data_IF_997235117220
#
_entry.id   IF_997235117220
#
_cell.length_a   1.000
_cell.length_b   1.000
_cell.length_c   1.000
_cell.angle_alpha   90.00
_cell.angle_beta   90.00
_cell.angle_gamma   90.00
#
_symmetry.space_group_name_H-M   'P 1'
#
loop_
_entity.id
_entity.type
_entity.pdbx_description
1 polymer ?
#
# COMPACT_ATOMS: atom_id res chain seq x y z
N UNK A 1 -16.04 -28.14 -17.50
CA UNK A 1 -16.13 -26.67 -18.22
C UNK A 1 -16.65 -25.32 -16.78
N UNK A 2 -15.62 -24.67 -16.39
CA UNK A 2 -15.61 -23.34 -15.92
C UNK A 2 -13.95 -22.49 -16.64
N UNK A 3 -14.54 -21.95 -17.38
CA UNK A 3 -13.40 -20.90 -18.06
C UNK A 3 -13.02 -20.01 -17.03
N UNK A 4 -11.96 -19.91 -16.04
CA UNK A 4 -11.45 -18.97 -15.72
C UNK A 4 -10.86 -18.02 -16.27
N UNK A 5 -10.85 -16.87 -16.52
CA UNK A 5 -10.90 -16.01 -17.37
C UNK A 5 -9.13 -15.27 -16.98
N UNK A 6 -8.41 -15.10 -18.28
CA UNK A 6 -7.21 -13.96 -17.79
C UNK A 6 -7.45 -13.10 -18.11
N UNK A 7 -7.70 -12.02 -17.20
CA UNK A 7 -7.72 -11.03 -16.73
C UNK A 7 -6.15 -10.54 -15.92
N UNK A 8 -5.50 -11.25 -16.37
CA UNK A 8 -3.65 -10.55 -16.19
C UNK A 8 -4.36 -9.42 -16.80
N UNK A 9 -4.57 -7.72 -15.87
CA UNK A 9 -4.30 -6.81 -16.10
C UNK A 9 -2.66 -6.42 -17.23
N UNK A 10 -3.83 -5.71 -17.81
CA UNK A 10 -2.45 -5.05 -18.94
C UNK A 10 -2.29 -3.97 -18.69
N UNK A 11 -0.65 -3.68 -17.96
CA UNK A 11 -0.53 -2.22 -17.45
C UNK A 11 -1.39 -1.34 -18.23
N UNK A 12 -2.45 -0.19 -17.60
CA UNK A 12 -2.99 0.67 -18.36
C UNK A 12 -2.45 1.52 -18.48
N UNK A 13 -1.58 2.14 -20.07
CA UNK A 13 -1.15 2.61 -20.51
C UNK A 13 -0.79 4.77 -20.51
N UNK A 14 -2.58 4.45 -19.82
CA UNK A 14 -3.38 5.70 -19.87
C UNK A 14 -2.53 6.75 -18.25
N UNK A 15 -1.98 5.97 -17.49
CA UNK A 15 -1.94 6.12 -16.01
C UNK A 15 -0.51 6.96 -16.40
N UNK A 16 0.66 6.45 -16.85
CA UNK A 16 1.86 6.98 -17.91
C UNK A 16 1.95 7.66 -18.78
N UNK A 17 0.61 8.39 -19.30
CA UNK A 17 0.55 9.36 -20.39
C UNK A 17 -0.07 10.60 -19.71
N UNK A 18 -0.60 10.40 -18.62
CA UNK A 18 -1.77 11.71 -17.78
C UNK A 18 -0.28 12.13 -16.65
N UNK A 19 0.85 11.75 -16.76
CA UNK A 19 2.14 11.84 -15.61
C UNK A 19 2.92 12.84 -16.32
N UNK A 20 2.78 12.98 -17.69
CA UNK A 20 4.11 13.78 -17.90
C UNK A 20 3.49 15.17 -18.02
N UNK A 21 2.75 15.53 -17.67
CA UNK A 21 2.24 17.40 -17.60
C UNK A 21 2.98 18.20 -16.48
N UNK A 22 2.41 17.77 -15.51
CA UNK A 22 2.66 18.92 -14.13
C UNK A 22 4.28 18.51 -13.00
N UNK A 23 4.49 17.41 -12.87
CA UNK A 23 5.40 16.95 -12.05
C UNK A 23 6.61 17.97 -11.99
N UNK A 24 6.85 19.26 -11.85
CA UNK A 24 8.56 19.50 -12.11
C UNK A 24 9.05 19.52 -9.97
N UNK A 25 9.86 18.96 -10.38
CA UNK A 25 10.83 18.47 -9.37
C UNK A 25 10.94 19.86 -8.98
N UNK A 26 10.55 20.50 -7.43
CA UNK A 26 11.15 21.69 -7.06
C UNK A 26 13.03 21.79 -7.15
N UNK A 27 13.26 21.82 -8.35
CA UNK A 27 14.62 21.91 -8.68
C UNK A 27 14.73 23.63 -8.73
N UNK A 28 15.64 23.85 -7.79
CA UNK A 28 15.63 25.91 -7.21
C UNK A 28 15.83 25.99 -8.72
N UNK A 29 15.75 27.57 -9.26
CA UNK A 29 15.99 28.07 -10.37
C UNK A 29 17.03 28.22 -10.48
N UNK A 30 18.78 27.98 -9.45
CA UNK A 30 19.65 27.75 -9.51
C UNK A 30 20.22 26.52 -10.14
N UNK A 31 19.56 25.59 -9.92
CA UNK A 31 20.33 24.23 -10.25
C UNK A 31 19.85 23.67 -11.18
N UNK A 32 18.54 24.02 -11.47
CA UNK A 32 18.07 23.87 -13.19
C UNK A 32 18.98 24.63 -14.37
N UNK A 33 18.69 25.81 -14.21
CA UNK A 33 19.75 26.31 -14.74
C UNK A 33 21.08 25.71 -15.01
N UNK A 34 21.81 24.95 -13.91
CA UNK A 34 23.15 24.70 -13.90
C UNK A 34 22.87 23.24 -14.94
N UNK A 35 21.87 22.36 -14.81
CA UNK A 35 21.40 21.08 -15.10
C UNK A 35 21.06 21.68 -16.71
N UNK A 36 20.16 22.71 -17.29
CA UNK A 36 19.94 23.06 -18.76
C UNK A 36 21.84 23.25 -19.91
N UNK A 37 22.82 24.26 -18.38
CA UNK A 37 23.63 24.28 -19.03
C UNK A 37 24.71 23.56 -19.22
N UNK A 38 24.34 22.01 -18.56
CA UNK A 38 25.44 20.89 -18.13
C UNK A 38 26.28 21.12 -17.53
N UNK A 39 26.13 22.27 -16.51
CA UNK A 39 26.88 22.75 -14.94
C UNK A 39 27.21 21.73 -14.18
N UNK A 40 28.43 21.03 -13.45
CA UNK A 40 27.84 20.62 -12.56
C UNK A 40 27.41 21.41 -11.12
N UNK A 41 26.48 20.20 -10.37
CA UNK A 41 25.94 20.55 -9.10
C UNK A 41 26.83 20.71 -8.25
N UNK A 42 25.92 21.65 -7.17
CA UNK A 42 26.84 21.80 -6.13
C UNK A 42 27.24 20.52 -5.48
N UNK A 43 28.43 20.35 -4.58
CA UNK A 43 28.33 19.18 -4.16
C UNK A 43 27.35 19.03 -2.67
N UNK A 44 27.24 19.47 -2.13
CA UNK A 44 26.00 19.35 -1.01
C UNK A 44 24.90 19.23 -1.06
N UNK A 45 24.55 19.13 -2.85
CA UNK A 45 23.23 19.35 -2.92
C UNK A 45 22.89 17.52 -3.14
N UNK A 46 21.72 16.96 -2.71
CA UNK A 46 20.83 15.91 -2.59
C UNK A 46 20.89 15.40 -3.83
N UNK A 47 20.81 15.87 -4.99
CA UNK A 47 20.25 15.38 -6.01
C UNK A 47 21.83 15.12 -6.46
N UNK A 48 23.32 15.95 -6.57
CA UNK A 48 24.24 15.50 -7.31
C UNK A 48 24.47 13.90 -7.59
N UNK A 49 24.96 13.42 -5.74
CA UNK A 49 25.09 12.05 -6.13
C UNK A 49 24.24 11.17 -7.36
N UNK A 50 23.44 11.36 -7.78
CA UNK A 50 22.75 10.76 -8.41
C UNK A 50 22.29 11.00 -9.68
N UNK A 51 23.81 11.58 -10.18
CA UNK A 51 24.39 12.15 -11.73
C UNK A 51 22.73 12.38 -12.43
N UNK A 52 22.19 13.36 -12.17
CA UNK A 52 20.76 13.95 -12.69
C UNK A 52 20.95 14.56 -13.99
N UNK A 53 20.15 14.46 -15.39
CA UNK A 53 20.07 15.25 -15.91
C UNK A 53 18.65 15.38 -16.82
N UNK A 54 18.90 16.88 -17.14
CA UNK A 54 17.51 17.23 -17.61
C UNK A 54 16.92 16.60 -18.86
N UNK A 55 16.12 16.15 -18.78
CA UNK A 55 15.17 15.86 -20.32
C UNK A 55 13.50 16.44 -20.41
N UNK A 56 13.59 16.97 -21.95
CA UNK A 56 12.39 17.46 -22.06
C UNK A 56 11.57 18.12 -20.81
N UNK A 57 12.03 18.73 -19.81
CA UNK A 57 11.72 19.41 -18.60
C UNK A 57 11.66 18.32 -17.03
N UNK A 58 11.88 16.86 -17.41
CA UNK A 58 11.76 16.54 -16.35
C UNK A 58 13.50 15.73 -15.99
N UNK A 59 13.32 15.65 -14.43
CA UNK A 59 14.45 15.02 -14.02
C UNK A 59 14.78 13.53 -14.09
N UNK A 60 15.91 13.42 -15.30
CA UNK A 60 16.34 11.99 -15.08
C UNK A 60 17.54 11.17 -14.42
N UNK A 61 17.31 10.35 -14.05
CA UNK A 61 18.81 9.43 -13.98
C UNK A 61 19.60 9.14 -14.63
N UNK A 62 20.44 9.67 -14.53
CA UNK A 62 21.93 9.05 -15.35
C UNK A 62 22.78 7.80 -14.84
N UNK A 63 22.89 7.10 -15.48
CA UNK A 63 23.30 5.39 -15.16
C UNK A 63 24.37 4.85 -16.25
N UNK A 64 24.39 3.41 -15.80
CA UNK A 64 25.16 3.17 -16.80
C UNK A 64 24.60 2.28 -17.59
N UNK A 65 23.34 2.03 -18.22
CA UNK A 65 22.13 1.93 -19.11
C UNK A 65 22.32 2.66 -20.18
N UNK A 66 22.77 3.47 -20.11
CA UNK A 66 22.98 4.91 -21.13
C UNK A 66 22.96 3.96 -22.69
N UNK A 67 23.97 2.59 -22.93
CA UNK A 67 23.93 2.46 -24.02
C UNK A 67 23.31 0.89 -24.62
N UNK A 68 22.80 0.64 -23.11
CA UNK A 68 21.81 -0.73 -23.29
C UNK A 68 21.39 -0.62 -24.20
N UNK A 69 20.16 -1.70 -24.91
CA UNK A 69 19.45 -1.69 -25.75
C UNK A 69 18.03 -1.74 -25.17
N UNK A 70 17.78 -0.87 -24.24
CA UNK A 70 16.66 -1.05 -23.41
C UNK A 70 15.73 0.05 -24.13
N UNK A 71 14.38 0.10 -23.61
CA UNK A 71 13.69 1.22 -23.70
C UNK A 71 14.14 2.76 -23.18
N UNK A 72 13.85 4.27 -23.60
CA UNK A 72 14.59 4.96 -23.18
C UNK A 72 14.00 5.31 -22.13
N UNK A 73 12.64 4.95 -21.96
CA UNK A 73 11.72 5.28 -20.44
C UNK A 73 12.02 4.08 -19.55
N UNK A 74 12.65 2.67 -19.27
CA UNK A 74 12.96 1.53 -18.90
C UNK A 74 14.76 2.42 -18.39
N UNK A 75 15.78 2.88 -19.22
CA UNK A 75 16.71 3.11 -18.97
C UNK A 75 17.22 4.69 -18.09
N UNK A 76 16.27 5.51 -18.18
CA UNK A 76 16.27 6.45 -17.61
C UNK A 76 15.10 6.59 -16.44
N UNK A 77 14.95 5.85 -14.86
CA UNK A 77 13.90 6.42 -14.34
C UNK A 77 13.82 7.62 -14.18
N UNK A 78 12.68 8.72 -14.15
CA UNK A 78 12.06 10.12 -13.78
C UNK A 78 12.53 9.95 -12.18
N UNK A 79 13.36 10.95 -11.92
CA UNK A 79 13.57 10.89 -9.75
C UNK A 79 12.54 12.04 -9.79
N UNK A 80 12.11 11.87 -8.57
CA UNK A 80 10.99 12.40 -8.07
C UNK A 80 11.23 12.36 -6.34
N UNK A 81 10.59 13.34 -6.05
CA UNK A 81 10.70 14.08 -4.49
C UNK A 81 9.64 13.39 -3.56
N UNK A 82 10.14 12.45 -2.96
CA UNK A 82 8.72 11.69 -1.93
C UNK A 82 8.39 12.34 -0.68
N UNK A 83 8.89 13.97 -0.46
CA UNK A 83 7.77 15.01 0.00
C UNK A 83 6.68 15.22 -0.54
N UNK A 84 6.38 15.99 -1.89
CA UNK A 84 5.76 15.72 -2.88
C UNK A 84 4.53 15.70 -3.18
N UNK A 85 3.03 16.04 -2.71
CA UNK A 85 1.75 15.35 -2.88
C UNK A 85 1.33 14.09 -3.77
N UNK A 86 1.81 14.75 -4.72
CA UNK A 86 1.74 13.97 -6.08
C UNK A 86 1.98 12.59 -5.85
N UNK A 87 3.30 13.08 -5.44
CA UNK A 87 3.97 11.19 -5.39
C UNK A 87 3.69 10.78 -3.88
N UNK A 88 3.26 11.17 -3.01
CA UNK A 88 2.38 10.49 -2.02
C UNK A 88 1.42 9.93 -2.62
N UNK A 89 0.44 10.43 -3.26
CA UNK A 89 -0.74 10.02 -4.13
C UNK A 89 -0.34 8.56 -4.43
N UNK A 90 0.73 8.67 -5.33
CA UNK A 90 1.37 7.83 -6.32
C UNK A 90 1.66 6.50 -5.59
N UNK A 91 2.19 6.81 -4.27
CA UNK A 91 3.12 5.94 -3.82
C UNK A 91 1.23 5.10 -2.50
N UNK A 92 -0.22 5.79 -2.53
CA UNK A 92 -1.06 5.81 -2.00
C UNK A 92 -2.14 5.15 -2.88
N UNK A 93 -1.72 5.16 -3.88
CA UNK A 93 -2.74 4.50 -5.26
C UNK A 93 -1.66 2.96 -5.45
N UNK A 94 -0.54 3.58 -5.93
CA UNK A 94 0.29 1.63 -5.70
C UNK A 94 0.22 0.97 -4.48
N UNK A 95 -0.36 1.61 -3.47
CA UNK A 95 0.22 0.81 -1.98
C UNK A 95 -1.36 0.31 -1.77
N UNK A 96 -2.47 0.92 -2.49
CA UNK A 96 -3.80 0.05 -2.43
C UNK A 96 -3.96 -0.66 -3.64
N UNK A 97 -3.39 -0.71 -5.14
CA UNK A 97 -3.44 -1.55 -6.27
C UNK A 97 -2.71 -2.40 -5.64
N UNK A 98 -1.68 -2.80 -5.01
CA UNK A 98 -1.13 -3.96 -4.37
C UNK A 98 -1.34 -4.79 -3.33
N UNK A 99 -3.06 -4.52 -3.05
CA UNK A 99 -3.76 -5.24 -1.92
C UNK A 99 -3.05 -5.22 -0.39
N UNK A 100 -2.53 -3.69 -0.20
CA UNK A 100 -1.58 -3.47 1.27
C UNK A 100 -0.45 -4.14 1.18
N UNK A 101 -0.24 -4.56 0.42
CA UNK A 101 0.98 -5.36 0.61
C UNK A 101 2.65 -4.21 0.95
N UNK A 102 3.48 -4.62 1.84
CA UNK A 102 4.53 -3.90 2.36
C UNK A 102 5.51 -2.88 1.75
N UNK A 103 6.40 -2.21 2.25
CA UNK A 103 7.20 -1.47 1.76
C UNK A 103 8.18 -1.68 0.92
N UNK A 104 8.39 -3.09 1.15
CA UNK A 104 9.14 -3.75 -0.14
C UNK A 104 8.86 -3.80 -1.57
N UNK A 105 7.31 -4.29 -1.42
CA UNK A 105 7.22 -4.52 -2.86
C UNK A 105 6.38 -3.64 -3.72
N UNK A 106 5.68 -2.10 -2.77
CA UNK A 106 5.30 -0.84 -3.48
C UNK A 106 7.31 -0.24 -3.85
N UNK A 107 7.92 -0.25 -3.13
CA UNK A 107 9.10 0.32 -3.48
C UNK A 107 9.51 -0.39 -5.01
N UNK A 108 9.74 -1.39 -4.96
CA UNK A 108 9.98 -2.51 -6.12
C UNK A 108 9.02 -2.20 -7.52
N UNK A 109 7.83 -2.29 -6.89
CA UNK A 109 7.06 -1.99 -8.08
C UNK A 109 7.54 -0.56 -8.76
N UNK A 110 7.44 1.05 -8.10
CA UNK A 110 7.73 2.35 -8.42
C UNK A 110 8.78 2.25 -8.99
N UNK A 111 9.97 1.54 -8.50
CA UNK A 111 11.40 1.69 -9.06
C UNK A 111 11.18 1.19 -10.11
N UNK A 112 11.03 0.28 -10.96
CA UNK A 112 10.81 0.29 -12.23
C UNK A 112 10.56 1.32 -13.30
N UNK A 113 9.41 2.09 -12.85
CA UNK A 113 9.42 3.84 -13.03
C UNK A 113 9.74 4.73 -12.86
N UNK A 114 10.23 4.93 -11.71
CA UNK A 114 10.55 6.22 -11.15
C UNK A 114 11.59 5.71 -9.78
N UNK A 115 12.15 6.89 -10.12
CA UNK A 115 13.56 6.71 -8.78
C UNK A 115 12.84 7.95 -8.04
N UNK A 116 12.15 7.79 -6.59
CA UNK A 116 12.31 8.73 -5.36
C UNK A 116 13.11 8.77 -4.42
N UNK A 117 13.08 10.04 -4.08
CA UNK A 117 14.18 10.47 -3.14
C UNK A 117 13.67 9.87 -1.99
N UNK A 118 14.37 9.22 -1.10
CA UNK A 118 14.19 9.04 0.18
C UNK A 118 12.74 7.64 0.04
N UNK A 119 12.60 7.46 -1.00
CA UNK A 119 11.75 6.52 -1.33
C UNK A 119 10.78 5.57 -0.30
N UNK A 120 11.95 5.01 0.33
CA UNK A 120 11.59 3.74 1.05
C UNK A 120 10.96 4.62 2.51
N UNK A 121 11.48 5.50 2.91
CA UNK A 121 10.74 6.67 4.39
C UNK A 121 9.39 6.86 4.13
N UNK A 122 9.63 7.41 2.30
CA UNK A 122 8.60 8.11 2.47
C UNK A 122 6.83 7.10 2.38
N UNK A 123 7.55 5.99 1.45
CA UNK A 123 6.33 4.91 1.11
C UNK A 123 6.16 4.24 3.00
N UNK A 124 6.99 4.28 3.70
CA UNK A 124 6.78 3.82 5.20
C UNK A 124 5.54 4.80 5.95
N UNK A 125 5.74 6.31 5.45
CA UNK A 125 4.97 6.78 5.79
C UNK A 125 3.66 6.86 5.38
N UNK A 126 3.54 7.09 4.06
CA UNK A 126 2.14 6.70 3.12
C UNK A 126 1.39 5.03 4.08
N UNK A 127 2.12 4.19 4.42
CA UNK A 127 1.58 2.93 4.27
C UNK A 127 0.91 2.94 5.86
N UNK A 128 1.88 3.96 6.93
CA UNK A 128 1.53 4.17 8.10
C UNK A 128 0.28 4.91 8.13
N UNK A 129 -0.06 5.55 7.37
CA UNK A 129 -0.93 6.55 7.61
C UNK A 129 -2.57 5.97 6.82
N UNK A 130 -2.03 4.84 5.71
CA UNK A 130 -3.36 3.94 5.48
C UNK A 130 -4.29 3.27 6.74
N UNK A 131 -5.44 3.50 6.85
CA UNK A 131 -6.34 3.00 7.52
C UNK A 131 -6.42 1.64 7.57
N UNK A 132 -7.10 0.91 6.68
CA UNK A 132 -6.58 -0.45 6.85
C UNK A 132 -5.52 -1.19 7.26
N UNK A 133 -4.51 -0.39 7.03
CA UNK A 133 -3.27 -1.59 7.33
C UNK A 133 -3.28 -1.13 9.26
N UNK A 134 -3.45 0.14 9.89
CA UNK A 134 -3.56 0.37 11.13
C UNK A 134 -4.41 -0.62 11.62
N UNK A 135 -5.97 -0.59 11.39
CA UNK A 135 -6.74 -1.34 11.58
C UNK A 135 -5.98 -2.76 11.87
N UNK A 136 -5.48 -3.23 10.76
CA UNK A 136 -4.75 -4.97 10.54
C UNK A 136 -3.76 -4.94 11.75
N UNK A 137 -3.48 -3.83 12.26
CA UNK A 137 -1.86 -4.03 13.06
C UNK A 137 -2.05 -3.58 14.38
N UNK A 138 -3.38 -3.16 14.29
CA UNK A 138 -4.43 -3.03 16.10
C UNK A 138 -3.65 -3.96 16.75
N UNK A 139 -3.02 -3.35 18.07
CA UNK A 139 -2.76 -4.30 18.96
C UNK A 139 -3.83 -5.24 19.25
N UNK A 140 -4.14 -6.46 19.71
CA UNK A 140 -5.17 -7.55 20.46
C UNK A 140 -5.69 -6.80 21.38
N UNK A 141 -6.72 -6.11 21.97
CA UNK A 141 -7.19 -6.20 23.10
C UNK A 141 -6.28 -6.82 24.21
N UNK A 142 -5.62 -6.51 25.12
CA UNK A 142 -5.55 -7.14 26.04
C UNK A 142 -6.46 -7.34 26.85
N UNK A 143 -7.28 -8.53 27.15
CA UNK A 143 -8.48 -8.85 27.72
C UNK A 143 -8.11 -9.43 29.16
N UNK A 144 -8.22 -8.34 29.80
CA UNK A 144 -8.25 -8.13 31.32
C UNK A 144 -9.36 -8.92 31.97
N UNK A 145 -8.80 -10.43 32.25
CA UNK A 145 -10.45 -11.03 33.01
C UNK A 145 -10.84 -10.55 33.99
N UNK A 146 -11.98 -10.44 34.61
CA UNK A 146 -12.40 -9.87 35.79
C UNK A 146 -12.71 -10.92 36.12
N UNK A 147 -12.81 -10.91 37.73
CA UNK A 147 -12.73 -11.83 38.56
C UNK A 147 -14.53 -12.52 38.49
N UNK A 148 -14.53 -13.57 38.62
CA UNK A 148 -15.44 -14.33 38.39
C UNK A 148 -16.29 -13.92 39.89
N UNK A 149 -17.85 -13.69 39.35
CA UNK A 149 -18.97 -12.63 40.41
C UNK A 149 -18.79 -13.77 41.54
N UNK A 150 -18.51 -13.31 42.60
CA UNK A 150 -18.63 -13.24 44.35
C UNK A 150 -19.67 -14.70 44.46
N UNK A 151 -20.88 -14.62 43.48
CA UNK A 151 -22.18 -15.65 43.73
C UNK A 151 -21.47 -16.99 43.96
N UNK A 152 -21.89 -17.26 44.74
CA UNK A 152 -21.50 -18.72 45.22
C UNK A 152 -21.74 -19.87 44.34
N UNK A 153 -23.23 -19.45 43.57
CA UNK A 153 -24.26 -20.20 42.36
C UNK A 153 -23.33 -20.92 41.28
N UNK A 154 -21.91 -19.99 41.03
CA UNK A 154 -21.38 -20.71 39.80
C UNK A 154 -19.81 -20.79 40.46
N UNK A 155 -19.70 -20.60 41.45
CA UNK A 155 -18.10 -21.06 41.82
C UNK A 155 -17.93 -21.85 43.30
N UNK A 156 -18.79 -22.20 43.85
CA UNK A 156 -18.70 -23.63 44.27
C UNK A 156 -19.78 -24.62 44.57
N UNK A 157 -19.30 -25.91 44.92
CA UNK A 157 -20.12 -26.96 44.87
C UNK A 157 -21.51 -26.78 45.20
N UNK A 158 -22.72 -26.91 44.94
CA UNK A 158 -23.97 -26.92 45.42
C UNK A 158 -24.85 -28.55 45.49
N UNK A 159 -26.10 -28.42 46.02
CA UNK A 159 -27.03 -29.50 45.78
C UNK A 159 -27.36 -29.36 44.41
N UNK A 160 -27.53 -30.90 43.93
CA UNK A 160 -27.57 -30.67 42.75
C UNK A 160 -29.51 -30.37 42.24
N UNK A 161 -29.32 -29.69 41.43
CA UNK A 161 -30.96 -28.67 40.84
C UNK A 161 -31.27 -27.42 41.80
N UNK A 162 -30.27 -27.01 42.40
CA UNK A 162 -30.37 -25.66 43.00
C UNK A 162 -30.76 -24.91 42.21
N UNK A 163 -29.52 -24.48 41.37
CA UNK A 163 -29.68 -23.64 40.63
C UNK A 163 -29.85 -24.41 39.07
N UNK A 164 -29.76 -23.45 38.26
CA UNK A 164 -30.11 -24.41 36.72
C UNK A 164 -30.48 -23.20 35.43
N UNK A 165 -29.19 -23.38 34.96
CA UNK A 165 -29.23 -22.35 33.69
C UNK A 165 -30.09 -22.86 32.63
N UNK A 166 -30.43 -21.64 32.19
CA UNK A 166 -31.47 -22.22 30.91
C UNK A 166 -30.79 -21.10 29.86
N UNK A 167 -30.42 -21.84 28.54
CA UNK A 167 -30.12 -20.81 27.40
C UNK A 167 -30.62 -21.69 26.02
N UNK A 168 -30.90 -20.28 25.34
CA UNK A 168 -31.97 -20.75 24.42
C UNK A 168 -31.02 -20.90 23.23
N UNK A 169 -31.02 -21.80 22.25
CA UNK A 169 -30.23 -21.93 21.07
C UNK A 169 -30.59 -20.63 19.75
N UNK A 170 -30.05 -20.19 18.88
CA UNK A 170 -30.55 -19.64 18.19
C UNK A 170 -31.62 -20.21 16.93
N UNK A 171 -32.17 -19.73 16.22
CA UNK A 171 -33.11 -19.84 15.16
C UNK A 171 -32.83 -21.12 14.67
N UNK A 172 -33.55 -22.19 14.68
CA UNK A 172 -33.32 -23.37 14.95
C UNK A 172 -34.64 -24.03 13.37
N UNK A 173 -34.01 -24.24 12.57
CA UNK A 173 -34.89 -24.22 11.40
C UNK A 173 -35.52 -25.66 11.16
N UNK A 174 -36.47 -25.91 10.88
CA UNK A 174 -37.34 -27.22 10.84
C UNK A 174 -38.05 -27.09 9.72
N UNK A 175 -37.57 -29.10 9.02
CA UNK A 175 -37.22 -29.05 7.76
C UNK A 175 -39.22 -29.86 8.07
N UNK A 176 -40.06 -29.24 7.41
CA UNK A 176 -41.36 -29.88 7.44
C UNK A 176 -41.31 -30.56 6.67
N UNK A 177 -41.14 -32.41 6.72
CA UNK A 177 -41.67 -33.36 6.11
C UNK A 177 -42.93 -32.98 6.09
N UNK A 178 -43.98 -32.35 4.81
CA UNK A 178 -45.25 -33.00 5.02
C UNK A 178 -45.92 -34.68 4.92
N UNK A 179 -46.38 -34.79 6.02
CA UNK A 179 -47.43 -36.03 6.02
C UNK A 179 -48.15 -36.48 4.59
N UNK A 180 -47.44 -37.27 3.70
CA UNK A 180 -48.08 -37.52 2.84
C UNK A 180 -49.56 -38.43 3.09
N UNK A 181 -50.86 -37.89 3.37
CA UNK A 181 -52.01 -38.06 3.65
C UNK A 181 -53.09 -37.10 3.24
N UNK A 182 -53.04 -37.33 1.67
CA UNK A 182 -54.15 -37.34 1.09
C UNK A 182 -55.30 -38.53 1.25
N UNK A 183 -56.26 -38.57 1.99
CA UNK A 183 -57.38 -39.32 1.44
C UNK A 183 -58.96 -38.21 1.48
#
# INVERSE_FOLDING_TARGET
MQNRHPRLQRPCNAILLQLKFHIKIPVNRGKKKALENSLPLPEKSVIARFNPFLQKNHLGLGGRLQFAPVTSEGKHSLLLDGSHNFVQLLMRHTHVRLHHLGVRIVLSKLLSNYWILRGREAIKRVIHRCLPCRLSKAPRGIKIEAPLPARADRVTPYIPFSTTGIDFVGPLYVRNSKSLDTA
#
